data_IF_793485936203
#
_entry.id   IF_793485936203
#
_cell.length_a   1.000
_cell.length_b   1.000
_cell.length_c   1.000
_cell.angle_alpha   90.00
_cell.angle_beta   90.00
_cell.angle_gamma   90.00
#
_symmetry.space_group_name_H-M   'P 1'
#
loop_
_entity.id
_entity.type
_entity.pdbx_description
1 polymer ?
#
# COMPACT_ATOMS: atom_id res chain seq x y z
N UNK A 1 -5.59 55.80 68.88
CA UNK A 1 -5.56 56.01 67.43
C UNK A 1 -5.11 54.94 67.16
N UNK A 2 -5.42 54.23 66.18
CA UNK A 2 -5.05 52.98 64.88
C UNK A 2 -4.59 51.85 65.09
N UNK A 3 -4.52 51.21 65.14
CA UNK A 3 -3.68 49.91 64.63
C UNK A 3 -2.32 49.12 64.72
N UNK A 4 -2.00 47.85 64.73
CA UNK A 4 -1.32 46.59 64.93
C UNK A 4 -2.04 45.68 64.97
N UNK A 5 -2.35 44.79 64.05
CA UNK A 5 -2.48 43.28 63.89
C UNK A 5 -1.64 42.63 64.56
N UNK A 6 -3.10 41.81 64.96
CA UNK A 6 -2.90 40.22 65.61
C UNK A 6 -3.03 38.88 64.56
N UNK A 7 -1.93 38.24 64.37
CA UNK A 7 -1.60 37.45 63.22
C UNK A 7 -2.39 36.25 64.11
N UNK A 8 -2.90 35.29 63.72
CA UNK A 8 -3.90 34.03 64.28
C UNK A 8 -3.63 33.04 63.07
N UNK A 9 -3.09 32.14 63.07
CA UNK A 9 -2.62 30.99 61.87
C UNK A 9 -3.69 29.98 62.41
N UNK A 10 -4.50 29.89 61.39
CA UNK A 10 -5.61 28.51 61.67
C UNK A 10 -4.96 27.63 60.45
N UNK A 11 -4.39 26.48 61.80
CA UNK A 11 -3.85 25.41 60.17
C UNK A 11 -5.08 24.38 59.27
N UNK A 12 -5.27 24.64 58.28
CA UNK A 12 -5.77 23.48 57.82
C UNK A 12 -5.13 22.10 57.33
N UNK A 13 -5.94 21.08 57.56
CA UNK A 13 -5.10 19.55 57.60
C UNK A 13 -5.37 19.08 56.39
N UNK A 14 -4.12 19.03 55.57
CA UNK A 14 -4.06 18.60 54.10
C UNK A 14 -3.92 16.90 54.49
N UNK A 15 -5.97 17.13 53.75
CA UNK A 15 -6.10 14.98 53.68
C UNK A 15 -5.57 14.75 52.48
N UNK A 16 -4.61 13.37 52.86
CA UNK A 16 -3.84 12.61 52.34
C UNK A 16 -4.67 11.18 51.32
N UNK A 17 -4.80 11.65 50.28
CA UNK A 17 -5.47 10.74 49.53
C UNK A 17 -4.47 9.98 48.69
N UNK A 18 -4.06 8.50 49.42
CA UNK A 18 -3.44 7.37 48.90
C UNK A 18 -4.57 7.08 47.49
N UNK A 19 -4.41 7.63 46.48
CA UNK A 19 -4.73 6.65 45.37
C UNK A 19 -3.79 5.67 44.80
N UNK A 20 -4.32 4.97 44.97
CA UNK A 20 -3.69 3.31 44.58
C UNK A 20 -3.30 3.61 42.84
N UNK A 21 -2.31 3.93 42.56
CA UNK A 21 -2.09 3.69 41.24
C UNK A 21 -1.78 2.67 40.80
N UNK A 22 -2.94 1.89 40.29
CA UNK A 22 -3.29 0.61 39.58
C UNK A 22 -2.52 0.74 38.71
N UNK A 23 -1.49 0.53 37.94
CA UNK A 23 -0.61 0.30 36.96
C UNK A 23 -1.39 -1.06 36.39
N UNK A 24 -2.26 -0.48 35.24
CA UNK A 24 -2.72 -1.42 34.52
C UNK A 24 -1.34 -1.88 33.29
N UNK A 25 -1.07 -3.17 33.07
CA UNK A 25 -0.87 -3.35 31.85
C UNK A 25 -1.21 -2.44 30.51
N UNK A 26 -0.77 -1.52 30.11
CA UNK A 26 -1.14 -1.40 28.52
C UNK A 26 -1.00 -2.38 27.82
N UNK A 27 -1.58 -3.27 27.66
CA UNK A 27 -1.67 -3.90 26.79
C UNK A 27 -1.44 -3.89 25.33
N UNK A 28 -0.40 -3.93 24.82
CA UNK A 28 0.32 -2.82 23.62
C UNK A 28 -0.92 -4.05 22.53
N UNK A 29 -1.65 -3.15 22.05
CA UNK A 29 -2.84 -4.18 20.70
C UNK A 29 -2.09 -4.34 19.93
N UNK A 30 -1.45 -5.54 19.50
CA UNK A 30 -0.34 -5.90 18.42
C UNK A 30 -1.44 -5.36 16.96
N UNK A 31 -0.50 -3.95 16.75
CA UNK A 31 -0.53 -3.52 15.70
C UNK A 31 -0.26 -4.29 14.35
N UNK A 32 -1.88 -4.59 13.88
CA UNK A 32 -2.07 -5.15 12.56
C UNK A 32 -0.94 -4.84 11.43
N UNK A 33 -0.27 -5.03 10.53
CA UNK A 33 -0.17 -4.71 9.47
C UNK A 33 -0.88 -3.98 8.54
N UNK A 34 -0.36 -2.81 7.45
CA UNK A 34 -1.38 -2.24 6.49
C UNK A 34 -1.23 -1.44 5.35
N UNK A 35 -1.47 -1.88 4.60
CA UNK A 35 -1.21 -1.08 3.06
C UNK A 35 -1.65 -0.72 2.24
N UNK A 36 -1.93 0.87 2.27
CA UNK A 36 -2.80 1.65 1.58
C UNK A 36 -2.03 1.75 0.45
N UNK A 37 -3.24 1.83 -0.84
CA UNK A 37 -2.84 1.97 -2.20
C UNK A 37 -3.44 3.26 -1.93
N UNK A 38 -3.37 4.35 -2.76
CA UNK A 38 -3.32 5.63 -2.92
C UNK A 38 -3.19 5.84 -4.70
N UNK A 39 -4.22 5.79 -5.18
CA UNK A 39 -4.55 6.12 -6.49
C UNK A 39 -4.72 7.18 -7.37
N UNK A 40 -3.91 7.57 -8.13
CA UNK A 40 -3.77 9.13 -9.14
C UNK A 40 -3.83 8.75 -10.47
N UNK A 41 -4.23 9.89 -11.38
CA UNK A 41 -3.79 9.56 -13.00
C UNK A 41 -5.46 9.84 -13.36
N UNK A 42 -5.94 8.63 -14.28
CA UNK A 42 -6.74 8.19 -15.00
C UNK A 42 -8.07 7.69 -13.77
N UNK A 43 -8.99 8.57 -12.98
CA UNK A 43 -10.14 7.61 -12.26
C UNK A 43 -10.15 6.12 -12.25
N UNK A 44 -10.30 5.76 -11.13
CA UNK A 44 -10.08 4.23 -10.95
C UNK A 44 -11.09 4.03 -10.07
N UNK A 45 -11.87 4.58 -10.01
CA UNK A 45 -13.04 4.48 -9.02
C UNK A 45 -13.99 3.10 -9.03
N UNK A 46 -14.14 1.88 -8.46
CA UNK A 46 -14.95 0.99 -8.71
C UNK A 46 -13.91 -0.02 -9.41
N UNK A 47 -12.76 0.04 -9.52
CA UNK A 47 -11.93 -0.99 -9.94
C UNK A 47 -11.23 -1.99 -9.03
N UNK A 48 -11.24 -3.64 -9.11
CA UNK A 48 -11.08 -3.92 -8.46
C UNK A 48 -9.26 -4.46 -8.05
N UNK A 49 -8.75 -4.33 -7.23
CA UNK A 49 -7.54 -4.39 -6.86
C UNK A 49 -7.40 -6.05 -5.67
N UNK A 50 -6.30 -6.62 -6.23
CA UNK A 50 -6.34 -8.21 -5.54
C UNK A 50 -4.92 -8.23 -5.24
N UNK A 51 -4.79 -8.36 -3.67
CA UNK A 51 -3.35 -8.41 -3.62
C UNK A 51 -3.20 -10.12 -3.31
N UNK A 52 -2.16 -10.78 -3.63
CA UNK A 52 -1.75 -12.06 -3.86
C UNK A 52 -0.30 -12.07 -3.41
N UNK A 53 -0.52 -12.90 -2.08
CA UNK A 53 1.18 -13.25 -1.25
C UNK A 53 1.26 -14.30 -2.06
N UNK A 54 2.85 -14.53 -2.01
CA UNK A 54 3.99 -15.70 -3.37
C UNK A 54 3.32 -16.85 -2.57
N UNK A 55 2.54 -17.21 -1.03
CA UNK A 55 2.71 -18.61 -0.51
C UNK A 55 0.96 -18.83 -1.10
N UNK A 56 0.05 -18.25 -1.59
CA UNK A 56 -1.55 -18.45 -1.79
C UNK A 56 -1.78 -18.57 -3.63
N UNK A 57 -2.57 -19.37 -4.33
CA UNK A 57 -2.96 -19.05 -5.55
C UNK A 57 -4.61 -18.51 -5.44
N UNK A 58 -4.58 -17.90 -4.27
CA UNK A 58 -6.00 -17.12 -4.28
C UNK A 58 -5.76 -15.63 -3.57
N UNK A 59 -5.96 -14.55 -4.65
CA UNK A 59 -5.45 -13.60 -3.95
C UNK A 59 -6.76 -12.56 -2.96
N UNK A 60 -6.55 -11.91 -2.32
CA UNK A 60 -7.53 -10.71 -1.83
C UNK A 60 -8.01 -9.75 -2.30
N UNK A 61 -9.15 -9.69 -2.32
CA UNK A 61 -9.73 -8.88 -3.57
C UNK A 61 -10.05 -7.44 -2.84
N UNK A 62 -9.98 -6.57 -3.62
CA UNK A 62 -10.61 -5.07 -2.81
C UNK A 62 -10.81 -4.13 -3.59
N UNK A 63 -11.87 -3.10 -3.70
CA UNK A 63 -12.50 -2.15 -4.20
C UNK A 63 -12.01 -0.99 -4.28
N UNK A 64 -11.57 -0.28 -5.33
CA UNK A 64 -10.94 1.16 -4.85
C UNK A 64 -12.36 1.76 -4.74
N UNK A 65 -12.41 2.45 -3.46
CA UNK A 65 -13.17 3.44 -2.41
C UNK A 65 -12.51 4.73 -2.36
N UNK A 66 -13.16 6.00 -2.76
CA UNK A 66 -12.58 7.46 -2.44
C UNK A 66 -11.40 7.39 -3.07
N UNK A 67 -10.71 6.59 -4.15
CA UNK A 67 -9.20 6.80 -5.02
C UNK A 67 -8.51 5.91 -3.81
N UNK A 68 -8.80 4.95 -3.19
CA UNK A 68 -7.68 4.26 -2.24
C UNK A 68 -8.37 2.27 -2.11
N UNK A 69 -7.19 2.08 -1.32
CA UNK A 69 -7.69 0.42 -1.17
C UNK A 69 -6.63 0.15 -0.17
N UNK A 70 -7.41 -0.08 1.28
CA UNK A 70 -6.15 -0.66 2.19
C UNK A 70 -6.47 -1.94 2.87
N UNK A 71 -5.24 -2.87 3.18
CA UNK A 71 -5.21 -4.46 2.97
C UNK A 71 -4.63 -4.07 4.44
N UNK A 72 -5.05 -5.47 5.13
CA UNK A 72 -4.37 -5.16 6.69
C UNK A 72 -4.51 -6.80 7.02
N UNK A 73 -3.28 -7.27 7.74
CA UNK A 73 -3.30 -8.36 8.25
C UNK A 73 -4.01 -8.63 9.37
N UNK A 74 -4.56 -9.71 9.78
CA UNK A 74 -5.26 -10.39 10.75
C UNK A 74 -3.93 -11.06 11.77
N UNK A 75 -3.12 -11.38 11.25
CA UNK A 75 -1.93 -12.25 11.82
C UNK A 75 -0.58 -11.24 12.08
N UNK A 76 -0.83 -9.93 12.23
CA UNK A 76 0.48 -9.20 12.49
C UNK A 76 1.54 -8.73 11.27
N UNK A 77 1.37 -9.52 10.32
CA UNK A 77 1.85 -9.21 8.44
C UNK A 77 1.50 -9.39 7.95
N UNK A 78 1.77 -8.26 6.50
CA UNK A 78 1.48 -8.64 5.29
C UNK A 78 2.82 -9.67 4.68
N UNK A 79 2.67 -10.62 3.94
CA UNK A 79 3.59 -11.67 3.51
C UNK A 79 4.21 -10.90 1.88
N UNK A 80 5.41 -10.77 1.09
CA UNK A 80 6.00 -10.67 0.09
C UNK A 80 4.72 -11.50 -0.67
N UNK A 81 4.41 -10.54 -1.95
CA UNK A 81 3.14 -11.23 -2.55
C UNK A 81 3.23 -10.06 -3.95
N UNK A 82 2.21 -9.72 -4.74
CA UNK A 82 1.93 -8.82 -5.47
C UNK A 82 0.42 -8.13 -5.44
N UNK A 83 0.20 -6.71 -6.66
CA UNK A 83 -0.95 -6.31 -6.62
C UNK A 83 -1.16 -6.76 -7.93
N UNK A 84 -2.15 -6.99 -8.48
CA UNK A 84 -3.44 -6.80 -9.53
C UNK A 84 -4.66 -5.26 -9.30
N UNK A 85 -4.59 -5.14 -10.74
CA UNK A 85 -6.03 -4.05 -10.83
C UNK A 85 -6.47 -4.85 -12.12
N UNK A 86 -7.79 -4.60 -12.20
CA UNK A 86 -8.76 -5.01 -13.35
C UNK A 86 -10.04 -4.13 -12.75
N UNK A 87 -10.56 -4.11 -14.28
CA UNK A 87 -12.12 -3.22 -14.18
C UNK A 87 -12.34 -2.94 -15.50
N UNK A 88 -13.40 -2.79 -15.58
CA UNK A 88 -14.39 -3.22 -16.79
C UNK A 88 -14.42 -2.21 -17.95
N UNK A 89 -13.95 -1.07 -17.65
CA UNK A 89 -13.91 0.18 -18.79
C UNK A 89 -12.35 -0.09 -19.39
N UNK A 90 -11.57 -1.23 -18.79
CA UNK A 90 -10.60 -1.37 -19.53
C UNK A 90 -10.70 -2.28 -20.93
N UNK A 91 -9.77 -2.15 -21.27
CA UNK A 91 -9.41 -3.70 -22.56
C UNK A 91 -9.59 -4.88 -21.44
N UNK A 92 -10.50 -5.73 -22.32
CA UNK A 92 -10.28 -7.33 -21.76
C UNK A 92 -9.29 -7.72 -22.86
N UNK A 93 -8.18 -8.02 -21.50
CA UNK A 93 -6.70 -8.55 -21.61
C UNK A 93 -6.99 -10.49 -21.78
N UNK A 94 -7.99 -10.95 -21.49
CA UNK A 94 -8.16 -12.28 -20.78
C UNK A 94 -7.19 -12.75 -20.07
N UNK A 95 -6.50 -11.66 -19.04
CA UNK A 95 -5.70 -11.45 -18.03
C UNK A 95 -5.48 -10.26 -17.18
N UNK A 96 -5.23 -10.01 -15.86
CA UNK A 96 -5.05 -9.21 -15.00
C UNK A 96 -3.22 -8.57 -14.73
N UNK A 97 -3.65 -7.06 -15.20
CA UNK A 97 -2.27 -5.99 -14.80
C UNK A 97 -2.09 -6.00 -13.73
N UNK A 98 -0.49 -5.94 -13.43
CA UNK A 98 0.53 -5.88 -12.20
C UNK A 98 0.47 -4.56 -11.99
N UNK A 99 0.32 -4.44 -10.61
CA UNK A 99 0.86 -3.30 -10.20
C UNK A 99 2.47 -3.39 -9.78
N UNK A 100 3.45 -2.26 -10.75
CA UNK A 100 4.73 -1.94 -11.05
C UNK A 100 5.28 -1.73 -9.80
N UNK A 101 6.33 -2.95 -8.65
CA UNK A 101 6.77 -1.48 -7.96
C UNK A 101 8.09 -1.26 -8.30
N UNK A 102 8.54 -1.74 -9.19
CA UNK A 102 9.79 -1.02 -9.90
C UNK A 102 10.08 -1.08 -11.29
N UNK A 103 10.57 -0.78 -12.11
CA UNK A 103 10.99 -0.76 -13.45
C UNK A 103 12.64 -0.25 -13.73
N UNK A 104 13.15 -1.68 -14.26
CA UNK A 104 14.75 -1.80 -15.08
C UNK A 104 15.37 -0.44 -15.22
N UNK A 105 15.82 -0.25 -14.05
CA UNK A 105 16.65 1.12 -14.49
C UNK A 105 16.55 2.67 -13.47
N UNK A 106 15.16 2.20 -13.06
CA UNK A 106 14.66 3.14 -12.16
C UNK A 106 15.48 3.59 -10.71
N UNK A 107 15.83 4.53 -9.94
CA UNK A 107 16.39 4.70 -8.90
C UNK A 107 15.17 4.44 -7.66
N UNK A 108 15.71 4.18 -6.76
CA UNK A 108 14.58 4.33 -5.31
C UNK A 108 14.25 5.38 -5.26
N UNK A 109 12.79 6.04 -4.83
CA UNK A 109 12.54 7.00 -4.60
C UNK A 109 12.11 7.75 -5.68
N UNK A 110 12.87 7.74 -6.92
CA UNK A 110 12.15 8.16 -7.84
C UNK A 110 11.19 8.48 -8.93
N UNK A 111 10.37 9.37 -9.21
CA UNK A 111 9.40 9.43 -9.21
C UNK A 111 9.29 8.76 -11.10
N UNK A 112 8.43 7.92 -11.49
CA UNK A 112 8.77 6.93 -12.62
C UNK A 112 7.48 8.05 -13.56
N UNK A 113 8.16 8.63 -14.59
CA UNK A 113 6.59 9.33 -15.40
C UNK A 113 5.87 7.92 -16.01
N UNK A 114 4.90 8.42 -16.60
CA UNK A 114 3.84 7.62 -17.72
C UNK A 114 4.69 7.21 -18.53
N UNK A 115 5.68 8.02 -19.88
CA UNK A 115 6.28 7.68 -20.62
C UNK A 115 7.65 7.12 -20.33
N UNK A 116 8.14 7.16 -19.14
CA UNK A 116 9.22 6.10 -18.53
C UNK A 116 9.00 4.61 -18.58
N UNK A 117 7.43 4.79 -17.67
CA UNK A 117 6.89 3.53 -17.40
C UNK A 117 6.44 2.68 -19.08
N UNK A 118 5.81 3.14 -19.53
CA UNK A 118 5.20 2.58 -20.90
C UNK A 118 6.61 2.19 -21.84
N UNK A 119 7.61 2.90 -21.87
CA UNK A 119 8.84 2.41 -22.55
C UNK A 119 9.75 1.25 -21.82
N UNK A 120 9.77 1.10 -20.35
CA UNK A 120 10.34 0.17 -19.67
C UNK A 120 10.16 -0.94 -20.31
N UNK A 121 11.14 -1.67 -20.74
CA UNK A 121 10.83 -3.59 -21.26
C UNK A 121 11.05 -4.86 -19.90
N UNK A 122 11.52 -4.29 -18.91
CA UNK A 122 11.28 -5.27 -17.64
C UNK A 122 11.11 -4.18 -16.50
N UNK A 123 10.20 -5.01 -15.59
CA UNK A 123 9.60 -4.68 -14.34
C UNK A 123 9.79 -5.82 -12.98
N UNK A 124 9.30 -5.45 -12.06
CA UNK A 124 9.55 -5.82 -10.90
C UNK A 124 8.34 -5.57 -9.98
N UNK A 125 7.43 -6.27 -10.06
CA UNK A 125 6.13 -6.48 -9.58
C UNK A 125 5.92 -6.72 -8.14
N UNK A 126 6.86 -7.02 -7.56
CA UNK A 126 6.80 -8.22 -6.53
C UNK A 126 7.44 -6.89 -5.36
N UNK A 127 6.07 -6.88 -4.13
CA UNK A 127 6.13 -6.23 -3.08
C UNK A 127 6.45 -7.25 -1.72
N UNK A 128 7.72 -6.22 -1.03
CA UNK A 128 8.24 -7.74 0.18
C UNK A 128 7.41 -7.85 0.99
N UNK A 129 6.61 -7.17 1.09
CA UNK A 129 5.88 -7.27 2.57
C UNK A 129 6.04 -6.45 3.38
N UNK A 130 5.38 -6.44 4.37
CA UNK A 130 5.21 -5.47 6.00
C UNK A 130 4.86 -6.17 6.79
N UNK A 131 5.22 -6.08 8.36
CA UNK A 131 5.02 -5.73 9.85
C UNK A 131 4.93 -4.57 10.40
N UNK A 132 3.96 -3.27 9.65
CA UNK A 132 4.04 -1.76 9.74
C UNK A 132 2.95 -2.13 8.88
N UNK A 133 2.79 -0.43 9.29
CA UNK A 133 1.56 0.65 8.29
C UNK A 133 2.36 1.07 7.12
N UNK A 134 2.19 1.17 5.56
CA UNK A 134 2.77 1.20 4.47
C UNK A 134 1.52 1.89 3.68
N UNK A 135 1.73 3.10 3.12
CA UNK A 135 1.40 3.67 1.74
C UNK A 135 1.89 3.89 0.68
N UNK A 136 1.03 3.42 -0.48
CA UNK A 136 2.05 3.95 -1.85
C UNK A 136 1.16 5.05 -2.48
N UNK A 137 1.60 5.78 -3.34
CA UNK A 137 0.87 6.33 -4.58
C UNK A 137 1.02 5.54 -5.53
N UNK A 138 0.08 5.01 -5.82
CA UNK A 138 0.12 4.38 -7.68
C UNK A 138 -0.71 5.52 -8.47
N UNK A 139 0.51 4.92 -9.58
CA UNK A 139 -0.11 6.13 -10.38
C UNK A 139 -0.91 4.99 -11.80
N UNK A 140 -1.66 5.80 -12.06
CA UNK A 140 -2.85 4.66 -13.37
C UNK A 140 -2.86 5.36 -14.48
N UNK A 141 -2.56 5.09 -15.65
CA UNK A 141 -2.58 5.02 -17.02
C UNK A 141 -3.21 4.17 -17.93
N UNK A 142 -3.07 4.26 -19.07
CA UNK A 142 -3.55 3.19 -20.09
C UNK A 142 -2.62 3.32 -21.01
N UNK A 143 -2.29 2.47 -21.86
CA UNK A 143 -2.13 1.89 -22.96
C UNK A 143 -2.85 1.28 -24.24
N UNK A 144 -2.77 1.98 -25.33
CA UNK A 144 -3.45 0.82 -26.57
C UNK A 144 -2.36 -0.48 -26.52
N UNK A 145 -3.38 -1.27 -26.47
CA UNK A 145 -3.42 -2.82 -26.69
C UNK A 145 -3.90 -3.13 -28.12
N UNK A 146 -3.38 -3.40 -29.05
CA UNK A 146 -3.82 -4.07 -30.33
C UNK A 146 -4.29 -5.71 -30.06
N UNK A 147 -3.95 -6.56 -29.31
CA UNK A 147 -3.73 -7.47 -28.75
C UNK A 147 -5.27 -8.02 -27.75
N UNK A 148 -5.51 -6.81 -27.06
CA UNK A 148 -7.02 -6.48 -26.60
C UNK A 148 -8.09 -7.41 -27.34
N UNK A 149 -9.36 -8.01 -27.00
CA UNK A 149 -10.06 -8.45 -27.07
C UNK A 149 -11.82 -7.60 -27.12
N UNK A 150 -12.39 -7.43 -27.96
CA UNK A 150 -13.39 -6.50 -28.14
C UNK A 150 -12.80 -5.17 -28.87
N UNK A 151 -14.07 -4.01 -28.68
CA UNK A 151 -13.82 -2.95 -29.40
C UNK A 151 -12.84 -1.83 -28.72
N UNK A 152 -12.51 -2.36 -27.08
CA UNK A 152 -12.10 -1.34 -26.20
C UNK A 152 -10.56 -2.15 -26.51
N UNK A 153 -9.34 -1.10 -26.84
CA UNK A 153 -7.99 -1.29 -27.08
C UNK A 153 -6.97 -0.25 -26.16
N UNK A 154 -7.98 0.20 -25.14
CA UNK A 154 -6.94 0.86 -23.69
C UNK A 154 -7.36 -0.18 -22.59
N UNK A 155 -6.00 -1.00 -22.31
CA UNK A 155 -5.29 -1.28 -21.09
C UNK A 155 -4.94 -0.61 -20.08
N UNK A 156 -5.03 -0.94 -19.12
CA UNK A 156 -4.54 -0.42 -17.95
C UNK A 156 -3.13 -0.51 -17.92
N UNK A 157 -2.33 0.45 -17.44
CA UNK A 157 -0.59 0.21 -16.41
C UNK A 157 -1.05 1.42 -15.09
N UNK A 158 -0.27 0.52 -14.27
CA UNK A 158 -0.43 0.69 -12.97
C UNK A 158 0.75 0.65 -12.54
N UNK A 159 1.76 1.99 -11.68
CA UNK A 159 3.24 1.62 -10.75
C UNK A 159 3.50 2.85 -9.71
N UNK A 160 3.59 1.65 -8.93
CA UNK A 160 4.25 2.84 -7.67
C UNK A 160 5.32 4.25 -7.79
N UNK A 161 5.44 4.88 -7.07
CA UNK A 161 7.22 5.50 -6.84
C UNK A 161 7.86 4.30 -5.99
N UNK A 162 8.95 4.01 -6.88
CA UNK A 162 9.47 2.54 -6.21
C UNK A 162 10.77 3.16 -4.89
N UNK A 163 10.19 2.39 -3.86
CA UNK A 163 11.08 2.56 -2.77
C UNK A 163 11.83 0.75 -2.79
N UNK A 164 13.20 1.51 -2.54
CA UNK A 164 13.75 0.03 -2.51
C UNK A 164 13.68 -0.78 -0.76
N UNK A 165 13.06 -0.07 0.48
CA UNK A 165 12.84 -1.16 1.06
C UNK A 165 11.52 -1.80 0.84
N UNK A 166 10.77 -1.53 0.08
CA UNK A 166 9.57 -1.87 0.10
C UNK A 166 9.28 -3.13 -1.36
N UNK A 167 9.77 -2.66 -2.48
CA UNK A 167 9.93 -3.34 -3.80
C UNK A 167 11.63 -4.80 -3.59
N UNK A 168 10.38 -5.65 -3.43
CA UNK A 168 11.37 -6.97 -3.99
C UNK A 168 12.54 -6.59 -5.30
N UNK A 169 13.09 -6.32 -4.75
CA UNK A 169 14.47 -5.88 -5.82
C UNK A 169 15.68 -7.08 -6.15
N UNK A 170 15.57 -7.66 -5.43
CA UNK A 170 15.99 -9.03 -5.65
C UNK A 170 15.42 -9.97 -6.40
N UNK A 171 13.75 -10.02 -6.36
CA UNK A 171 12.98 -10.65 -7.23
C UNK A 171 13.10 -10.78 -8.54
N UNK A 172 12.55 -11.86 -8.91
CA UNK A 172 12.36 -11.74 -10.64
C UNK A 172 11.82 -10.89 -11.38
N UNK A 173 13.02 -10.15 -12.11
CA UNK A 173 12.32 -9.01 -13.63
C UNK A 173 11.52 -10.08 -14.39
N UNK A 174 10.24 -9.42 -15.03
CA UNK A 174 9.89 -9.95 -16.32
C UNK A 174 9.38 -8.94 -16.81
N UNK A 175 9.34 -9.40 -18.08
CA UNK A 175 9.49 -8.57 -19.41
C UNK A 175 8.32 -8.11 -19.81
N UNK A 176 8.16 -6.73 -20.41
CA UNK A 176 6.88 -6.19 -20.18
C UNK A 176 6.82 -5.70 -22.13
N UNK A 177 4.93 -5.66 -22.09
CA UNK A 177 4.17 -4.69 -23.43
C UNK A 177 4.07 -3.52 -22.86
N UNK A 178 5.21 -2.84 -23.39
CA UNK A 178 4.47 -1.10 -23.14
C UNK A 178 4.54 -0.84 -21.71
N UNK A 179 4.93 -1.08 -20.81
CA UNK A 179 5.43 -0.85 -19.33
C UNK A 179 4.74 -1.78 -18.21
N UNK A 180 3.48 -2.84 -19.44
CA UNK A 180 2.70 -3.87 -18.70
C UNK A 180 3.19 -5.13 -18.75
N UNK A 181 3.42 -5.44 -17.34
CA UNK A 181 3.62 -7.16 -17.43
C UNK A 181 1.79 -7.61 -16.85
N UNK A 182 1.56 -9.10 -17.22
CA UNK A 182 0.19 -9.16 -17.77
C UNK A 182 0.16 -10.88 -16.76
N UNK A 183 -0.68 -10.83 -16.01
CA UNK A 183 -0.81 -12.34 -15.71
C UNK A 183 -1.37 -13.12 -16.30
N UNK A 184 -0.90 -14.34 -16.39
CA UNK A 184 -1.17 -15.81 -16.99
C UNK A 184 -1.01 -17.01 -16.24
N UNK A 185 -0.84 -16.80 -14.72
CA UNK A 185 0.23 -17.57 -13.62
C UNK A 185 0.45 -17.24 -12.71
N UNK A 186 1.55 -17.68 -11.75
CA UNK A 186 1.45 -17.42 -10.36
C UNK A 186 3.14 -16.50 -10.56
N UNK A 187 3.23 -15.21 -9.65
CA UNK A 187 4.47 -14.96 -9.60
C UNK A 187 5.04 -15.18 -8.31
N UNK A 188 6.25 -15.55 -8.63
CA UNK A 188 7.64 -15.80 -7.41
C UNK A 188 7.72 -14.68 -6.65
N UNK A 189 7.87 -13.93 -5.48
CA UNK A 189 7.62 -12.54 -5.29
C UNK A 189 8.90 -13.18 -4.12
N UNK A 190 8.93 -14.58 -3.45
CA UNK A 190 10.32 -14.84 -2.63
C UNK A 190 10.98 -15.36 -3.28
N UNK A 191 12.47 -15.54 -2.97
CA UNK A 191 13.62 -15.97 -3.62
C UNK A 191 14.18 -17.39 -2.53
#
# INVERSE_FOLDING_TARGET
MEIVKRISIVAIPAALVLGLFGLAPLASAATNAEVTLNFVGINCEGCTITYTPDSVTTGMPATIKNGSVTFTSESGTLAPGYFAIDGDRFANLNAVTTISFMYKGTKSGSTVSRSQAVKSNKVFPCWAGTDTTEEFTVRVGTVVDRGALGKNKRAVIAWVQPTPASADISGTSYATNRGRFILNGDIKCSS
#
